data_IF_335269630497
#
_entry.id   IF_335269630497
#
_cell.length_a   1.000
_cell.length_b   1.000
_cell.length_c   1.000
_cell.angle_alpha   90.00
_cell.angle_beta   90.00
_cell.angle_gamma   90.00
#
_symmetry.space_group_name_H-M   'P 1'
#
loop_
_entity.id
_entity.type
_entity.pdbx_description
1 polymer ?
#
# COMPACT_ATOMS: atom_id res chain seq x y z
N UNK A 1 -13.47 -26.36 7.25
CA UNK A 1 -13.25 -24.53 6.84
C UNK A 1 -12.63 -24.27 8.23
N UNK A 2 -11.00 -24.60 8.01
CA UNK A 2 -10.55 -24.15 9.43
C UNK A 2 -8.88 -23.87 9.32
N UNK A 3 -8.61 -23.16 8.18
CA UNK A 3 -7.32 -22.94 8.31
C UNK A 3 -7.12 -21.27 7.98
N UNK A 4 -7.79 -20.43 8.43
CA UNK A 4 -7.93 -18.60 8.41
C UNK A 4 -7.37 -18.63 10.19
N UNK A 5 -6.29 -18.71 10.94
CA UNK A 5 -6.52 -18.56 12.39
C UNK A 5 -4.50 -17.84 12.03
N UNK A 6 -3.99 -17.69 10.97
CA UNK A 6 -2.73 -16.65 10.94
C UNK A 6 -3.43 -15.23 10.89
N UNK A 7 -3.51 -14.66 11.92
CA UNK A 7 -4.13 -13.00 11.99
C UNK A 7 -3.02 -12.22 10.88
N UNK A 8 -1.87 -12.19 11.11
CA UNK A 8 -1.53 -11.40 9.49
C UNK A 8 -1.72 -12.01 7.71
N UNK A 9 -2.79 -13.14 7.89
CA UNK A 9 -3.20 -13.41 6.67
C UNK A 9 -4.53 -13.01 6.20
N UNK A 10 -5.01 -12.19 7.69
CA UNK A 10 -6.30 -11.60 7.94
C UNK A 10 -6.64 -10.43 7.41
N UNK A 11 -5.18 -9.64 8.30
CA UNK A 11 -5.51 -8.81 7.75
C UNK A 11 -4.84 -8.02 6.59
N UNK A 12 -3.94 -9.04 5.78
CA UNK A 12 -3.22 -8.47 4.25
C UNK A 12 -4.84 -8.62 3.48
N UNK A 13 -5.38 -9.99 3.56
CA UNK A 13 -6.60 -10.53 3.01
C UNK A 13 -7.76 -9.02 3.01
N UNK A 14 -7.84 -8.77 4.13
CA UNK A 14 -8.67 -7.29 4.41
C UNK A 14 -8.47 -5.99 3.65
N UNK A 15 -6.93 -5.81 3.49
CA UNK A 15 -5.99 -4.73 2.80
C UNK A 15 -6.48 -4.98 1.25
N UNK A 16 -6.22 -6.40 1.24
CA UNK A 16 -6.30 -6.49 -0.64
C UNK A 16 -7.44 -6.27 -0.53
N UNK A 17 -8.56 -6.35 -0.25
CA UNK A 17 -10.28 -5.83 -0.69
C UNK A 17 -10.32 -4.46 -0.24
N UNK A 18 -10.01 -3.97 0.34
CA UNK A 18 -9.72 -2.48 0.58
C UNK A 18 -9.39 -1.93 -0.82
N UNK A 19 -8.07 -1.95 -0.69
CA UNK A 19 -7.04 -1.72 -2.08
C UNK A 19 -7.96 -1.74 -3.19
N UNK A 20 -8.11 -3.13 -2.99
CA UNK A 20 -8.88 -3.74 -4.93
C UNK A 20 -10.14 -2.05 -4.45
N UNK A 21 -11.43 -2.03 -3.67
CA UNK A 21 -12.40 -1.14 -3.51
C UNK A 21 -11.92 0.24 -3.74
N UNK A 22 -10.97 0.59 -3.45
CA UNK A 22 -10.23 2.07 -3.22
C UNK A 22 -9.58 2.14 -5.07
N UNK A 23 -9.16 1.53 -5.58
CA UNK A 23 -8.29 1.41 -7.02
C UNK A 23 -10.21 1.61 -8.06
N UNK A 24 -11.21 1.35 -7.63
CA UNK A 24 -12.62 1.56 -8.39
C UNK A 24 -12.94 3.18 -8.02
N UNK A 25 -12.15 3.36 -7.43
CA UNK A 25 -13.12 5.05 -6.80
C UNK A 25 -12.03 6.23 -6.77
N UNK A 26 -10.42 5.77 -7.13
CA UNK A 26 -9.40 7.03 -7.37
C UNK A 26 -9.29 7.47 -8.74
N UNK A 27 -9.31 8.74 -9.09
CA UNK A 27 -9.43 9.07 -10.19
C UNK A 27 -7.92 8.91 -10.93
N UNK A 28 -7.76 8.39 -12.22
CA UNK A 28 -6.52 7.84 -12.46
C UNK A 28 -4.94 8.33 -12.30
N UNK A 29 -5.00 9.43 -11.91
CA UNK A 29 -3.81 10.06 -11.60
C UNK A 29 -3.39 9.61 -10.31
N UNK A 30 -3.90 8.55 -9.59
CA UNK A 30 -3.68 8.17 -8.29
C UNK A 30 -3.13 6.85 -8.15
N UNK A 31 -2.32 5.88 -7.52
CA UNK A 31 -2.12 4.53 -7.67
C UNK A 31 -1.65 4.58 -5.98
N UNK A 32 -2.30 3.24 -5.68
CA UNK A 32 -1.86 2.49 -4.70
C UNK A 32 -1.43 1.46 -4.21
N UNK A 33 -0.44 1.69 -2.77
CA UNK A 33 0.49 0.26 -2.39
C UNK A 33 0.47 0.39 -1.11
N UNK A 34 1.48 -0.55 -1.02
CA UNK A 34 1.86 -0.69 0.73
C UNK A 34 3.59 -0.78 0.61
N UNK A 35 3.70 0.10 1.95
CA UNK A 35 5.20 0.15 2.32
C UNK A 35 5.41 1.89 3.00
N UNK A 36 6.58 2.16 2.75
CA UNK A 36 7.19 3.67 3.68
C UNK A 36 7.14 4.45 2.97
N UNK A 37 7.02 5.81 3.65
CA UNK A 37 7.11 6.87 2.80
C UNK A 37 8.40 7.62 3.64
N UNK A 38 9.14 8.34 2.86
CA UNK A 38 10.76 8.81 2.90
C UNK A 38 10.19 10.37 3.05
N UNK A 39 11.00 11.01 3.59
CA UNK A 39 11.51 12.26 3.16
C UNK A 39 13.30 12.57 3.69
N UNK A 40 13.86 13.52 3.47
CA UNK A 40 15.02 14.06 3.71
C UNK A 40 15.64 13.74 4.90
N UNK A 41 14.81 13.41 6.06
CA UNK A 41 15.31 13.16 7.50
C UNK A 41 14.64 11.98 8.43
N UNK A 42 13.71 11.15 7.34
CA UNK A 42 13.31 10.37 7.96
C UNK A 42 12.06 9.31 7.35
N UNK A 43 11.99 8.19 7.73
CA UNK A 43 11.33 7.15 7.50
C UNK A 43 10.08 6.42 8.12
N UNK A 44 9.05 6.82 7.68
CA UNK A 44 8.16 6.33 8.31
C UNK A 44 7.73 4.80 8.60
N UNK A 45 6.76 4.42 9.84
CA UNK A 45 6.69 2.84 9.78
C UNK A 45 5.76 2.70 8.61
N UNK A 46 5.56 1.07 8.12
CA UNK A 46 5.07 0.67 7.29
C UNK A 46 3.48 1.14 7.30
N UNK A 47 2.58 1.50 6.11
CA UNK A 47 2.04 1.88 5.76
C UNK A 47 0.95 0.77 5.04
N UNK A 48 -0.30 0.32 5.36
CA UNK A 48 -0.58 -0.80 4.59
C UNK A 48 -1.39 -0.20 3.26
N UNK A 49 -1.85 1.18 3.21
CA UNK A 49 -2.31 1.88 2.18
C UNK A 49 -2.04 2.79 1.87
N UNK A 50 -1.33 3.18 0.94
CA UNK A 50 -0.55 4.19 0.26
C UNK A 50 -1.16 5.14 -0.86
N UNK A 51 -1.76 6.11 -1.15
CA UNK A 51 -2.37 6.76 -2.09
C UNK A 51 -1.50 7.50 -2.58
N UNK A 52 -1.09 7.31 -3.56
CA UNK A 52 0.36 8.61 -4.12
C UNK A 52 -0.02 8.85 -5.58
N UNK A 53 0.17 10.19 -5.91
CA UNK A 53 -0.25 10.58 -7.19
C UNK A 53 1.62 10.20 -8.48
N UNK A 54 1.23 9.13 -8.93
CA UNK A 54 1.98 8.39 -9.86
C UNK A 54 2.79 8.75 -10.91
N UNK A 55 2.29 10.23 -11.31
CA UNK A 55 3.17 11.00 -12.32
C UNK A 55 3.91 11.84 -11.48
N UNK A 56 3.99 12.60 -10.30
CA UNK A 56 4.57 13.30 -9.85
C UNK A 56 5.86 12.60 -8.59
N UNK A 57 5.50 11.51 -8.47
CA UNK A 57 6.21 10.59 -7.34
C UNK A 57 6.39 9.58 -7.76
N UNK A 58 7.89 9.09 -8.03
CA UNK A 58 8.65 7.97 -8.59
C UNK A 58 9.14 7.56 -7.23
N UNK A 59 8.58 6.22 -7.31
CA UNK A 59 8.83 4.96 -6.22
C UNK A 59 10.25 5.13 -6.20
N UNK A 60 10.98 5.29 -5.00
CA UNK A 60 12.91 4.97 -4.66
C UNK A 60 12.95 3.53 -5.12
N UNK A 61 12.09 2.69 -4.74
CA UNK A 61 12.01 1.12 -5.12
C UNK A 61 10.74 0.51 -4.99
N UNK A 62 10.29 -0.52 -5.57
CA UNK A 62 8.81 -1.17 -6.09
C UNK A 62 9.97 -2.76 -6.17
N UNK A 63 10.02 -3.12 -4.67
CA UNK A 63 9.49 -4.64 -4.47
C UNK A 63 8.40 -5.35 -3.76
N UNK A 64 8.95 -6.02 -2.96
CA UNK A 64 7.37 -6.46 -1.84
C UNK A 64 6.74 -5.36 -1.38
N UNK A 65 7.53 -3.97 -1.16
CA UNK A 65 6.82 -2.99 -0.55
C UNK A 65 7.39 -2.01 -1.15
N UNK A 66 6.50 -0.99 -1.22
CA UNK A 66 6.58 0.34 -1.99
C UNK A 66 7.41 1.07 -1.16
N UNK A 67 8.60 1.78 -1.66
CA UNK A 67 9.48 3.25 -0.79
C UNK A 67 9.34 4.16 -1.45
N UNK A 68 8.51 5.58 -0.92
CA UNK A 68 8.24 6.84 -1.48
C UNK A 68 8.58 7.95 -1.24
#
# INVERSE_FOLDING_TARGET
MKYLSHNGEKGRETEGILTNFLKTLVPNKFDLGTGFVVNDNSISSQVDIIVYDKYNVLPIYSGFELII
#
